data_IF_281666837782
#
_entry.id   IF_281666837782
#
_cell.length_a   1.000
_cell.length_b   1.000
_cell.length_c   1.000
_cell.angle_alpha   90.00
_cell.angle_beta   90.00
_cell.angle_gamma   90.00
#
_symmetry.space_group_name_H-M   'P 1'
#
loop_
_entity.id
_entity.type
_entity.pdbx_description
1 polymer ?
#
# COMPACT_ATOMS: atom_id res chain seq x y z
N UNK A 1 21.37 17.13 -43.31
CA UNK A 1 20.36 16.80 -42.32
C UNK A 1 21.25 16.43 -41.17
N UNK A 2 21.17 17.71 -39.92
CA UNK A 2 22.13 17.31 -39.09
C UNK A 2 21.40 16.87 -38.00
N UNK A 3 21.68 15.18 -37.40
CA UNK A 3 20.91 15.23 -36.52
C UNK A 3 21.36 15.20 -34.76
N UNK A 4 20.54 16.32 -34.18
CA UNK A 4 21.04 16.96 -33.21
C UNK A 4 20.83 15.70 -31.82
N UNK A 5 22.21 15.39 -31.20
CA UNK A 5 22.57 14.45 -30.42
C UNK A 5 21.90 15.22 -29.11
N UNK A 6 20.81 14.98 -28.79
CA UNK A 6 20.05 15.79 -27.17
C UNK A 6 21.27 14.63 -25.87
N UNK A 7 21.74 15.70 -25.37
CA UNK A 7 23.02 14.50 -24.14
C UNK A 7 21.69 14.18 -23.04
N UNK A 8 22.50 13.10 -22.86
CA UNK A 8 22.07 12.02 -21.66
C UNK A 8 21.82 12.72 -20.21
N UNK A 9 22.76 14.27 -20.25
CA UNK A 9 22.66 14.76 -18.77
C UNK A 9 21.37 15.46 -18.46
N UNK A 10 20.44 15.53 -19.43
CA UNK A 10 19.58 16.47 -19.29
C UNK A 10 18.52 15.53 -18.10
N UNK A 11 18.25 14.63 -18.16
CA UNK A 11 17.55 13.62 -17.16
C UNK A 11 18.18 13.11 -15.96
N UNK A 12 19.18 12.98 -16.03
CA UNK A 12 20.03 12.77 -14.84
C UNK A 12 20.21 14.19 -13.86
N UNK A 13 20.29 15.58 -14.24
CA UNK A 13 20.05 16.93 -13.58
C UNK A 13 18.61 16.86 -13.10
N UNK A 14 17.96 16.35 -13.68
CA UNK A 14 16.40 16.05 -12.95
C UNK A 14 16.14 15.05 -11.89
N UNK A 15 16.85 14.06 -11.78
CA UNK A 15 17.22 12.87 -10.93
C UNK A 15 18.00 13.76 -9.65
N UNK A 16 18.59 14.55 -10.14
CA UNK A 16 20.02 15.47 -9.03
C UNK A 16 19.14 16.36 -8.45
N UNK A 17 18.08 16.93 -9.49
CA UNK A 17 17.33 18.68 -8.81
C UNK A 17 16.06 17.45 -7.72
N UNK A 18 16.17 16.35 -7.44
CA UNK A 18 14.75 16.37 -6.45
C UNK A 18 16.08 16.70 -5.18
N UNK A 19 15.60 18.24 -4.92
CA UNK A 19 15.60 18.57 -4.03
C UNK A 19 14.63 18.51 -3.40
N UNK A 20 14.79 18.21 -2.04
CA UNK A 20 14.03 17.76 -0.97
C UNK A 20 13.04 19.35 -0.63
N UNK A 21 12.33 20.00 -1.66
CA UNK A 21 11.42 20.54 -1.39
C UNK A 21 10.19 20.40 -0.42
N UNK A 22 11.38 20.80 1.47
CA UNK A 22 10.42 20.62 2.42
C UNK A 22 8.91 21.55 2.55
N UNK A 23 7.83 20.54 2.26
CA UNK A 23 7.07 20.97 2.67
C UNK A 23 6.11 21.13 1.34
N UNK A 24 6.31 21.26 0.63
CA UNK A 24 5.02 21.48 -0.54
C UNK A 24 3.84 20.46 0.01
N UNK A 25 2.70 21.13 0.45
CA UNK A 25 1.27 20.75 1.11
C UNK A 25 0.68 19.70 0.24
N UNK A 26 0.63 18.09 1.01
CA UNK A 26 0.01 16.82 0.25
C UNK A 26 -0.99 17.32 -0.69
N UNK A 27 -2.06 18.29 -0.16
CA UNK A 27 -3.08 18.67 -0.17
C UNK A 27 -3.02 19.22 -1.86
N UNK A 28 -1.36 20.03 -2.58
CA UNK A 28 -1.26 20.02 -3.48
C UNK A 28 -1.52 18.64 -4.41
N UNK A 29 -0.81 17.61 -3.97
CA UNK A 29 -0.38 16.24 -4.58
C UNK A 29 -1.87 15.40 -5.06
N UNK A 30 -3.18 15.61 -3.55
CA UNK A 30 -4.06 14.86 -3.79
C UNK A 30 -5.45 15.48 -4.79
N UNK A 31 -5.11 16.72 -4.99
CA UNK A 31 -5.42 17.94 -5.84
C UNK A 31 -5.31 17.75 -7.43
N UNK A 32 -4.10 17.86 -7.62
CA UNK A 32 -3.57 17.24 -8.89
C UNK A 32 -3.47 15.88 -9.79
N UNK A 33 -3.53 15.21 -8.63
CA UNK A 33 -3.98 13.32 -8.87
C UNK A 33 -5.74 13.93 -9.05
N UNK A 34 -6.15 14.65 -8.23
CA UNK A 34 -7.76 14.97 -8.67
C UNK A 34 -8.18 15.33 -10.26
N UNK A 35 -7.47 16.37 -10.11
CA UNK A 35 -7.07 16.92 -11.59
C UNK A 35 -7.00 16.41 -12.77
N UNK A 36 -6.40 15.58 -12.81
CA UNK A 36 -5.28 14.77 -13.79
C UNK A 36 -6.16 13.78 -14.41
N UNK A 37 -7.12 13.14 -12.97
CA UNK A 37 -8.49 12.08 -12.84
C UNK A 37 -9.52 12.77 -13.92
N UNK A 38 -10.05 14.04 -13.09
CA UNK A 38 -11.12 14.79 -14.13
C UNK A 38 -10.53 14.89 -15.42
N UNK A 39 -9.54 15.33 -15.77
CA UNK A 39 -9.28 15.54 -17.38
C UNK A 39 -9.36 14.62 -18.07
N UNK A 40 -9.45 13.27 -17.53
CA UNK A 40 -9.10 11.51 -18.34
C UNK A 40 -10.29 11.48 -19.24
N UNK A 41 -10.50 11.23 -20.35
CA UNK A 41 -11.68 11.50 -20.99
C UNK A 41 -11.72 9.41 -21.27
N UNK A 42 -12.90 8.43 -21.95
CA UNK A 42 -13.20 7.42 -22.52
C UNK A 42 -12.81 6.57 -22.08
N UNK A 43 -12.16 5.38 -22.85
CA UNK A 43 -11.56 4.33 -22.10
C UNK A 43 -10.39 4.03 -20.36
N UNK A 44 -9.67 4.99 -20.82
CA UNK A 44 -8.39 5.64 -19.89
C UNK A 44 -9.47 6.15 -18.40
N UNK A 45 -10.51 7.13 -18.55
CA UNK A 45 -11.63 7.52 -17.42
C UNK A 45 -11.75 6.35 -16.86
N UNK A 46 -12.69 5.17 -17.58
CA UNK A 46 -13.45 3.95 -16.87
C UNK A 46 -12.19 2.86 -16.39
N UNK A 47 -11.16 3.21 -17.65
CA UNK A 47 -9.77 2.31 -15.91
C UNK A 47 -9.91 2.59 -14.75
N UNK A 48 -9.30 3.65 -14.72
CA UNK A 48 -8.82 4.48 -13.83
C UNK A 48 -10.08 4.98 -12.55
N UNK A 49 -11.00 5.56 -13.15
CA UNK A 49 -12.25 5.43 -12.09
C UNK A 49 -13.28 4.12 -11.59
N UNK A 50 -13.34 3.39 -12.66
CA UNK A 50 -14.25 1.92 -12.30
C UNK A 50 -13.18 0.68 -12.37
N UNK A 51 -11.90 0.68 -12.52
CA UNK A 51 -11.25 -0.56 -13.22
C UNK A 51 -11.84 -1.53 -14.40
N UNK A 52 -12.74 -0.59 -15.26
CA UNK A 52 -13.48 -1.66 -16.10
C UNK A 52 -12.63 -1.08 -17.45
N UNK A 53 -12.60 -2.29 -18.54
CA UNK A 53 -11.81 -2.17 -19.63
C UNK A 53 -10.40 -2.53 -19.68
N UNK A 54 -10.24 -3.75 -18.57
CA UNK A 54 -8.64 -3.66 -18.33
C UNK A 54 -8.29 -4.95 -19.54
N UNK A 55 -9.05 -5.13 -20.86
CA UNK A 55 -8.37 -6.34 -21.57
C UNK A 55 -7.67 -5.36 -23.00
N UNK A 56 -7.35 -4.20 -22.49
CA UNK A 56 -6.72 -3.25 -23.47
C UNK A 56 -4.91 -3.47 -23.09
N UNK A 57 -4.11 -3.77 -23.90
CA UNK A 57 -2.83 -3.93 -23.15
C UNK A 57 -2.42 -2.66 -22.42
N UNK A 58 -1.25 -3.06 -21.06
CA UNK A 58 -0.92 -1.93 -20.06
C UNK A 58 -2.20 -1.42 -19.14
N UNK A 59 -3.34 -2.09 -19.72
CA UNK A 59 -4.41 -1.34 -18.48
C UNK A 59 -4.72 -1.81 -17.20
N UNK A 60 -4.09 -2.96 -17.20
CA UNK A 60 -4.25 -3.90 -15.54
C UNK A 60 -2.82 -2.42 -14.40
N UNK A 61 -1.99 -2.57 -15.57
CA UNK A 61 -0.61 -1.88 -15.04
C UNK A 61 -0.79 -0.62 -14.54
N UNK A 62 -1.36 0.29 -15.41
CA UNK A 62 -1.99 1.57 -15.52
C UNK A 62 -2.75 1.76 -13.92
N UNK A 63 -4.08 0.75 -13.85
CA UNK A 63 -4.93 0.47 -13.30
C UNK A 63 -3.95 0.34 -11.60
N UNK A 64 -3.14 0.04 -11.50
CA UNK A 64 -2.39 -0.80 -10.40
C UNK A 64 -1.43 0.28 -10.14
N UNK A 65 -0.67 1.14 -11.11
CA UNK A 65 -0.19 2.10 -10.85
C UNK A 65 -0.93 3.79 -10.23
N UNK A 66 -2.04 4.11 -10.91
CA UNK A 66 -2.81 5.13 -10.22
C UNK A 66 -3.36 4.92 -9.04
N UNK A 67 -3.86 3.42 -8.46
CA UNK A 67 -4.46 2.78 -7.28
C UNK A 67 -2.75 2.76 -6.07
N UNK A 68 -1.52 2.60 -6.43
CA UNK A 68 -0.24 2.81 -5.78
C UNK A 68 -0.22 4.29 -5.39
N UNK A 69 -0.49 5.04 -6.11
CA UNK A 69 -0.23 6.51 -6.37
C UNK A 69 -1.00 6.82 -5.18
N UNK A 70 -2.17 6.69 -5.50
CA UNK A 70 -3.70 6.94 -4.03
C UNK A 70 -3.24 6.06 -3.19
N UNK A 71 -2.34 5.20 -2.68
CA UNK A 71 -1.92 4.61 -1.42
C UNK A 71 -1.00 5.35 -1.17
N UNK A 72 -0.13 5.54 -1.77
CA UNK A 72 1.04 6.40 -0.77
C UNK A 72 0.58 7.70 -0.56
N UNK A 73 -0.27 8.62 -1.19
CA UNK A 73 -0.68 9.85 -0.84
C UNK A 73 -1.78 9.41 0.55
N UNK A 74 -2.50 8.39 0.60
CA UNK A 74 -3.06 7.91 1.83
C UNK A 74 -1.66 8.20 3.06
N UNK A 75 -0.77 6.88 2.60
CA UNK A 75 -0.02 6.99 3.52
C UNK A 75 0.77 8.35 4.04
N UNK A 76 1.14 9.25 3.42
CA UNK A 76 1.32 10.28 3.61
C UNK A 76 1.10 11.00 4.58
N UNK A 77 -0.71 11.47 4.17
CA UNK A 77 -1.58 11.87 4.36
C UNK A 77 -1.51 11.43 6.24
N UNK A 78 -1.56 10.40 6.41
CA UNK A 78 -2.02 9.58 7.83
C UNK A 78 -0.61 9.55 8.71
N UNK A 79 0.73 9.72 7.83
CA UNK A 79 1.78 9.81 8.53
C UNK A 79 1.88 11.20 9.28
N UNK A 80 1.43 12.25 8.12
CA UNK A 80 1.62 13.79 9.07
C UNK A 80 0.39 14.08 10.02
N UNK A 81 -1.33 13.34 10.05
CA UNK A 81 -1.75 13.49 10.91
C UNK A 81 -1.19 13.07 12.14
N UNK A 82 -0.58 11.60 11.97
CA UNK A 82 0.23 10.72 13.37
C UNK A 82 1.22 11.95 14.07
N UNK A 83 1.55 13.06 13.53
CA UNK A 83 2.78 13.82 13.71
C UNK A 83 1.81 15.40 14.34
N UNK A 84 0.67 15.71 13.71
CA UNK A 84 0.40 16.79 14.56
C UNK A 84 0.05 16.74 15.95
N UNK A 85 0.24 17.91 16.16
CA UNK A 85 -0.09 18.07 18.26
C UNK A 85 -1.87 17.94 18.31
N UNK A 86 -2.41 18.41 17.75
CA UNK A 86 -3.81 18.49 17.76
C UNK A 86 -4.93 17.00 17.09
N UNK A 87 -4.19 15.97 16.84
CA UNK A 87 -5.06 14.84 16.12
C UNK A 87 -6.36 14.66 16.39
N UNK A 88 -7.76 15.22 15.81
CA UNK A 88 -8.56 13.84 16.39
C UNK A 88 -8.81 12.81 16.33
N UNK A 89 -9.01 12.01 16.97
CA UNK A 89 -9.28 10.21 16.95
C UNK A 89 -10.37 10.00 15.78
N UNK A 90 -11.48 10.84 15.53
CA UNK A 90 -12.53 10.79 14.31
C UNK A 90 -11.79 11.12 13.18
N UNK A 91 -11.47 12.09 13.08
CA UNK A 91 -10.60 12.51 12.06
C UNK A 91 -9.69 11.28 11.49
N UNK A 92 -8.81 11.03 12.37
CA UNK A 92 -7.67 9.91 12.17
C UNK A 92 -8.46 8.63 11.77
N UNK A 93 -9.45 8.05 12.45
CA UNK A 93 -10.12 6.87 12.64
C UNK A 93 -10.98 6.66 10.65
N UNK A 94 -11.30 8.37 10.12
CA UNK A 94 -12.03 8.15 9.01
C UNK A 94 -10.31 8.56 7.52
N UNK A 95 -9.56 8.64 8.37
CA UNK A 95 -8.56 8.83 7.19
C UNK A 95 -7.87 7.40 7.05
N UNK A 96 -7.81 6.48 8.22
CA UNK A 96 -7.80 5.51 8.09
C UNK A 96 -8.44 4.37 7.47
N UNK A 97 -9.34 4.65 7.87
CA UNK A 97 -10.56 3.96 6.83
C UNK A 97 -10.63 3.86 5.41
N UNK A 98 -10.56 5.48 4.84
CA UNK A 98 -9.87 6.02 3.13
C UNK A 98 -9.01 5.06 2.57
N UNK A 99 -7.86 5.02 3.71
CA UNK A 99 -6.15 4.62 3.27
C UNK A 99 -6.75 3.05 3.15
N UNK A 100 -7.51 2.42 4.00
CA UNK A 100 -7.97 0.96 3.54
C UNK A 100 -8.34 0.67 2.78
N UNK A 101 -9.81 1.81 2.42
CA UNK A 101 -10.50 0.97 1.14
C UNK A 101 -9.77 1.32 -0.49
N UNK A 102 -8.72 2.36 -0.17
CA UNK A 102 -7.84 2.14 -1.22
C UNK A 102 -6.87 0.59 -1.19
N UNK A 103 -6.12 0.30 -0.34
CA UNK A 103 -5.75 -0.85 -0.01
C UNK A 103 -6.67 -1.81 -0.38
N UNK A 104 -7.65 -1.71 -0.07
CA UNK A 104 -8.57 -2.94 -0.85
C UNK A 104 -9.21 -2.68 -2.53
N UNK A 105 -8.96 -1.37 -2.88
CA UNK A 105 -9.07 -1.74 -4.37
C UNK A 105 -8.31 -2.34 -4.90
N UNK A 106 -7.11 -2.53 -4.50
CA UNK A 106 -5.57 -3.36 -4.23
C UNK A 106 -6.03 -4.57 -4.78
N UNK A 107 -6.38 -4.85 -3.76
CA UNK A 107 -6.88 -6.49 -3.32
C UNK A 107 -8.02 -6.95 -4.54
N UNK A 108 -8.92 -6.41 -4.50
CA UNK A 108 -9.83 -6.47 -5.38
C UNK A 108 -9.26 -6.43 -7.20
N UNK A 109 -8.54 -5.73 -7.45
CA UNK A 109 -7.90 -5.45 -8.66
C UNK A 109 -7.12 -6.85 -8.79
N UNK A 110 -6.56 -7.29 -7.37
CA UNK A 110 -5.37 -8.46 -7.84
C UNK A 110 -6.20 -9.81 -8.07
N UNK A 111 -7.67 -9.94 -7.37
CA UNK A 111 -8.09 -11.01 -7.50
C UNK A 111 -9.18 -10.86 -8.71
N UNK A 112 -9.28 -10.02 -9.16
CA UNK A 112 -10.22 -9.87 -10.27
C UNK A 112 -9.66 -9.95 -11.93
N UNK A 113 -8.24 -10.11 -11.86
CA UNK A 113 -7.12 -10.56 -13.19
C UNK A 113 -7.23 -12.07 -13.32
N UNK A 114 -7.84 -11.39 -14.93
CA UNK A 114 -7.71 -12.86 -15.61
C UNK A 114 -6.40 -13.17 -16.12
N UNK A 115 -5.97 -14.55 -17.15
CA UNK A 115 -5.35 -14.88 -17.66
C UNK A 115 -4.55 -13.72 -18.98
N UNK A 116 -5.61 -13.50 -19.45
CA UNK A 116 -5.21 -12.13 -20.39
C UNK A 116 -4.19 -10.85 -19.91
N UNK A 117 -4.87 -10.56 -18.57
CA UNK A 117 -4.26 -9.87 -17.76
C UNK A 117 -2.75 -9.70 -17.42
N UNK A 118 -2.64 -10.83 -16.46
CA UNK A 118 -1.76 -11.69 -16.04
C UNK A 118 -0.48 -11.85 -17.17
N UNK A 119 -0.90 -11.94 -18.29
CA UNK A 119 0.04 -12.54 -19.64
C UNK A 119 0.41 -11.14 -20.05
N UNK A 120 -0.36 -10.42 -19.63
CA UNK A 120 -0.18 -9.00 -20.29
C UNK A 120 1.14 -8.01 -19.28
N UNK A 121 1.63 -6.57 -20.23
CA UNK A 121 2.58 -6.13 -19.48
C UNK A 121 2.81 -5.61 -18.77
N UNK A 122 3.67 -5.67 -17.69
CA UNK A 122 4.20 -5.07 -16.74
C UNK A 122 5.28 -4.66 -15.94
N UNK A 123 4.86 -3.14 -15.35
CA UNK A 123 6.47 -2.56 -14.89
C UNK A 123 7.10 -3.69 -13.72
N UNK A 124 8.12 -4.21 -13.64
CA UNK A 124 8.57 -4.67 -12.41
C UNK A 124 8.47 -3.61 -10.87
N UNK A 125 8.56 -2.68 -11.40
CA UNK A 125 8.74 -1.64 -10.26
C UNK A 125 6.63 -1.32 -9.64
N UNK A 126 5.91 -2.15 -10.50
CA UNK A 126 4.82 -2.11 -9.58
C UNK A 126 4.70 -3.05 -8.47
N UNK A 127 5.32 -3.99 -8.60
CA UNK A 127 5.39 -5.72 -7.73
C UNK A 127 5.61 -4.81 -6.11
N UNK A 128 6.39 -3.70 -5.71
CA UNK A 128 6.60 -2.74 -5.23
C UNK A 128 4.75 -3.14 -4.10
N UNK A 129 3.70 -2.24 -4.98
CA UNK A 129 2.75 -2.09 -4.25
C UNK A 129 2.28 -3.40 -3.34
N UNK A 130 2.50 -4.32 -3.59
CA UNK A 130 1.47 -5.51 -3.52
C UNK A 130 2.48 -5.19 -1.59
N UNK A 131 3.41 -5.58 -1.79
CA UNK A 131 4.43 -5.61 -0.57
C UNK A 131 3.45 -4.20 0.49
N UNK A 132 3.63 -3.20 -0.10
CA UNK A 132 3.53 -1.62 0.72
C UNK A 132 1.99 -1.94 1.02
N UNK A 133 0.91 -2.58 0.04
CA UNK A 133 -0.32 -3.03 0.49
C UNK A 133 -0.63 -3.73 1.62
N UNK A 134 0.63 -4.69 1.97
CA UNK A 134 0.16 -5.91 2.74
C UNK A 134 0.62 -5.29 3.92
N UNK A 135 1.88 -4.69 4.17
CA UNK A 135 2.91 -4.19 4.89
C UNK A 135 1.58 -3.16 5.88
N UNK A 136 0.95 -2.23 4.88
CA UNK A 136 -0.27 -1.62 5.28
C UNK A 136 -1.24 -1.71 5.98
N UNK A 137 -1.97 -3.04 5.76
CA UNK A 137 -3.32 -3.41 5.96
C UNK A 137 -2.53 -4.42 7.31
N UNK A 138 -1.13 -5.46 7.64
CA UNK A 138 -0.84 -5.02 9.03
C UNK A 138 -0.76 -4.59 9.97
N UNK A 139 -0.50 -3.11 9.60
CA UNK A 139 -0.30 -1.68 10.17
C UNK A 139 -1.75 -1.30 10.87
N UNK A 140 -2.70 -1.40 9.81
CA UNK A 140 -4.01 -1.29 10.08
C UNK A 140 -4.42 -2.05 10.83
N UNK A 141 -4.76 -3.47 11.21
CA UNK A 141 -5.01 -4.93 11.75
C UNK A 141 -4.39 -4.47 13.46
N UNK A 142 -3.62 -4.13 13.44
CA UNK A 142 -2.42 -3.86 14.79
C UNK A 142 -2.58 -2.34 15.35
N UNK A 143 -3.17 -1.49 14.41
CA UNK A 143 -3.64 -0.59 15.50
C UNK A 143 -5.34 -0.23 15.88
N UNK A 144 -5.89 -0.82 14.87
CA UNK A 144 -7.23 -0.49 15.10
C UNK A 144 -8.05 -1.44 15.38
N UNK A 145 -7.76 -2.44 14.44
CA UNK A 145 -8.70 -3.76 15.06
C UNK A 145 -8.37 -4.41 16.14
N UNK A 146 -7.68 -4.61 16.56
CA UNK A 146 -6.54 -5.17 18.21
C UNK A 146 -8.45 -5.82 19.23
N UNK A 147 -8.99 -5.13 19.08
CA UNK A 147 -10.26 -5.07 20.38
C UNK A 147 -10.62 -6.35 20.14
N UNK A 148 -11.19 -6.78 18.62
CA UNK A 148 -12.11 -8.32 18.69
C UNK A 148 -10.95 -9.42 18.19
N UNK A 149 -9.60 -8.83 18.12
CA UNK A 149 -8.68 -10.40 18.22
C UNK A 149 -8.01 -10.31 16.50
N UNK A 150 -7.10 -9.89 16.66
CA UNK A 150 -6.14 -10.08 15.36
C UNK A 150 -6.91 -11.47 13.85
N UNK A 151 -7.27 -12.00 14.62
CA UNK A 151 -7.26 -13.34 13.25
C UNK A 151 -9.27 -13.17 13.07
N UNK A 152 -9.86 -11.83 13.37
CA UNK A 152 -10.74 -11.40 13.48
C UNK A 152 -10.90 -9.97 12.14
N UNK A 153 -9.73 -9.30 12.49
CA UNK A 153 -9.46 -7.85 11.67
C UNK A 153 -9.83 -8.24 10.01
N UNK A 154 -10.94 -7.16 9.60
CA UNK A 154 -11.13 -7.30 8.27
C UNK A 154 -10.32 -7.09 7.60
N UNK A 155 -8.66 -5.79 8.06
CA UNK A 155 -7.27 -5.45 7.51
C UNK A 155 -6.51 -6.65 7.34
N UNK A 156 -6.47 -7.76 8.16
CA UNK A 156 -5.69 -8.76 8.28
C UNK A 156 -6.36 -9.68 7.34
N UNK A 157 -7.43 -9.96 7.33
CA UNK A 157 -7.84 -10.98 6.16
C UNK A 157 -8.21 -10.23 4.85
N UNK A 158 -7.90 -9.27 4.57
CA UNK A 158 -7.44 -8.75 3.36
C UNK A 158 -5.85 -8.82 2.91
N UNK A 159 -5.38 -8.76 3.60
CA UNK A 159 -3.76 -9.00 3.17
C UNK A 159 -3.80 -10.81 2.82
N UNK A 160 -4.57 -11.54 4.10
CA UNK A 160 -4.27 -12.76 3.54
C UNK A 160 -5.04 -13.19 2.43
N UNK A 161 -5.88 -12.61 2.11
CA UNK A 161 -6.62 -12.50 0.57
C UNK A 161 -5.55 -11.81 -0.98
N UNK A 162 -5.11 -11.47 -0.37
CA UNK A 162 -4.10 -10.53 -1.23
C UNK A 162 -3.07 -11.90 -1.52
N UNK A 163 -2.29 -12.14 -0.65
CA UNK A 163 -1.29 -13.17 -0.49
C UNK A 163 -1.99 -14.75 -1.08
N UNK A 164 -2.92 -15.59 -0.72
CA UNK A 164 -3.49 -16.02 -1.69
C UNK A 164 -4.08 -15.76 -3.22
N UNK A 165 -4.32 -14.82 -3.37
CA UNK A 165 -4.23 -14.03 -4.92
C UNK A 165 -2.97 -14.45 -5.77
N UNK A 166 -2.18 -14.02 -5.01
CA UNK A 166 -0.89 -14.31 -5.76
C UNK A 166 -0.44 -15.24 -5.91
N UNK A 167 -0.63 -16.12 -4.73
CA UNK A 167 -0.13 -17.88 -5.15
C UNK A 167 -0.65 -18.37 -6.06
N UNK A 168 -2.27 -18.48 -5.88
CA UNK A 168 -3.19 -18.43 -7.32
C UNK A 168 -2.54 -18.08 -8.76
N UNK A 169 -2.05 -17.02 -9.11
CA UNK A 169 -1.77 -16.23 -9.78
C UNK A 169 -0.02 -16.92 -10.22
N UNK A 170 0.74 -17.11 -9.81
CA UNK A 170 1.99 -18.07 -9.50
C UNK A 170 1.91 -19.53 -9.91
N UNK A 171 0.84 -19.88 -9.07
CA UNK A 171 0.61 -21.08 -9.72
C UNK A 171 0.07 -21.77 -10.73
N UNK A 172 -1.17 -21.04 -10.92
CA UNK A 172 -1.78 -21.76 -12.09
C UNK A 172 -1.15 -20.85 -13.90
N UNK A 173 -0.62 -19.83 -13.53
CA UNK A 173 0.33 -18.89 -15.00
C UNK A 173 1.32 -18.52 -14.75
N UNK A 174 1.83 -19.02 -13.55
CA UNK A 174 3.29 -18.63 -13.30
C UNK A 174 4.21 -17.15 -13.18
N UNK A 175 2.49 -16.48 -12.80
CA UNK A 175 2.86 -15.18 -13.02
C UNK A 175 3.80 -14.38 -11.35
N UNK A 176 5.18 -14.26 -11.72
CA UNK A 176 5.87 -14.06 -10.60
C UNK A 176 5.85 -12.67 -9.73
N UNK A 177 5.47 -11.69 -10.53
CA UNK A 177 5.45 -10.37 -10.21
C UNK A 177 4.83 -9.88 -8.54
N UNK A 178 4.47 -10.82 -7.83
CA UNK A 178 3.97 -11.07 -6.79
C UNK A 178 5.14 -11.43 -5.29
N UNK A 179 6.40 -12.63 -5.91
CA UNK A 179 6.90 -13.35 -5.30
C UNK A 179 7.92 -13.02 -4.25
N UNK A 180 8.12 -11.53 -4.36
CA UNK A 180 8.83 -10.58 -3.24
C UNK A 180 7.61 -10.47 -2.59
N UNK A 181 6.94 -10.10 -2.41
CA UNK A 181 5.58 -9.58 -1.17
C UNK A 181 5.35 -10.77 -0.64
N UNK A 182 5.54 -12.43 -1.24
CA UNK A 182 4.83 -13.39 -1.16
C UNK A 182 6.10 -14.39 0.19
N UNK A 183 7.47 -13.65 -0.32
CA UNK A 183 8.35 -14.00 1.04
C UNK A 183 8.09 -13.29 1.55
N UNK A 184 7.82 -11.97 1.63
CA UNK A 184 8.33 -10.73 2.92
C UNK A 184 6.88 -11.49 3.67
N UNK A 185 6.13 -12.17 3.59
CA UNK A 185 4.71 -11.30 4.26
C UNK A 185 4.42 -12.92 4.33
N UNK A 186 4.03 -14.34 4.07
CA UNK A 186 3.34 -15.07 4.05
C UNK A 186 3.67 -15.75 5.63
N UNK A 187 4.76 -16.01 5.69
CA UNK A 187 4.66 -16.60 7.19
C UNK A 187 4.57 -15.65 8.88
N UNK A 188 4.69 -13.89 8.09
CA UNK A 188 3.90 -13.46 9.01
C UNK A 188 2.72 -13.34 9.45
N UNK A 189 1.82 -12.98 8.18
CA UNK A 189 0.59 -13.16 8.16
C UNK A 189 -0.22 -14.85 8.70
N UNK A 190 0.68 -16.00 8.76
CA UNK A 190 0.11 -16.90 8.97
C UNK A 190 0.23 -17.21 10.49
N UNK A 191 1.43 -16.32 11.07
CA UNK A 191 1.74 -16.33 12.50
C UNK A 191 0.19 -15.10 12.84
N UNK A 192 0.07 -14.06 12.61
CA UNK A 192 -0.83 -13.10 13.02
C UNK A 192 -2.28 -13.71 13.16
N UNK A 193 -2.80 -15.11 12.05
CA UNK A 193 -3.70 -15.62 11.67
C UNK A 193 -4.10 -16.23 12.87
N UNK A 194 -3.06 -17.02 13.48
CA UNK A 194 -2.96 -18.51 14.65
C UNK A 194 -2.84 -17.52 15.79
N UNK A 195 -2.74 -16.37 15.87
CA UNK A 195 -2.35 -15.58 17.39
C UNK A 195 -4.04 -15.71 18.39
N UNK A 196 -4.07 -16.30 18.99
CA UNK A 196 -5.32 -16.23 19.88
C UNK A 196 -5.12 -14.73 20.66
N UNK A 197 -6.62 -14.11 21.07
CA UNK A 197 -6.53 -13.47 21.74
C UNK A 197 -6.52 -13.96 23.35
N UNK A 198 -5.79 -12.79 23.86
CA UNK A 198 -5.24 -13.10 24.94
C UNK A 198 -6.74 -13.94 26.51
N UNK A 199 -6.42 -14.85 27.19
CA UNK A 199 -7.78 -15.11 27.56
C UNK A 199 -7.44 -14.48 28.52
N UNK A 200 -8.73 -14.01 28.71
CA UNK A 200 -9.56 -13.32 30.19
C UNK A 200 -8.98 -14.51 31.61
N UNK A 201 -8.21 -14.04 32.22
CA UNK A 201 -8.03 -14.83 33.51
C UNK A 201 -8.81 -13.34 34.17
N UNK A 202 -10.12 -14.02 34.89
CA UNK A 202 -11.16 -13.91 35.65
C UNK A 202 -9.84 -14.05 37.35
N UNK A 203 -10.18 -12.81 37.83
CA UNK A 203 -9.42 -12.08 39.05
C UNK A 203 -8.10 -11.81 39.55
N UNK A 204 -8.26 -10.33 39.25
CA UNK A 204 -7.74 -9.90 40.26
C UNK A 204 -7.77 -7.97 40.29
N UNK A 205 -8.09 -7.57 41.01
CA UNK A 205 -8.29 -5.96 40.97
C UNK A 205 -6.85 -5.79 41.25
N UNK A 206 -6.03 -5.04 40.61
CA UNK A 206 -5.47 -3.65 40.00
C UNK A 206 -6.02 -3.45 39.28
N UNK A 207 -6.28 -2.02 39.13
CA UNK A 207 -6.21 -0.71 38.49
C UNK A 207 -5.55 0.11 38.00
N UNK A 208 -4.08 -0.65 37.62
CA UNK A 208 -2.56 -0.28 36.93
C UNK A 208 -3.25 -0.22 35.75
N UNK A 209 -3.20 1.24 35.47
CA UNK A 209 -3.43 1.51 34.01
C UNK A 209 -3.57 0.84 32.67
N UNK A 210 -4.24 0.50 32.24
CA UNK A 210 -4.06 -0.97 30.82
C UNK A 210 -3.37 0.29 29.76
N UNK A 211 -2.23 0.52 29.53
CA UNK A 211 -1.20 0.98 28.61
C UNK A 211 -1.56 0.26 27.48
N UNK A 212 -1.82 0.83 26.34
CA UNK A 212 -2.11 0.56 24.80
C UNK A 212 -0.75 0.01 24.92
N UNK A 213 -0.51 -1.45 24.89
CA UNK A 213 0.66 -1.83 24.40
C UNK A 213 0.43 -1.77 22.73
N UNK A 214 1.13 -0.45 22.53
CA UNK A 214 2.04 0.02 21.16
C UNK A 214 2.85 -0.90 21.16
N UNK A 215 2.74 -1.91 19.88
CA UNK A 215 4.13 -2.39 19.63
C UNK A 215 5.14 -0.90 19.52
N UNK A 216 6.25 -0.73 20.27
CA UNK A 216 6.71 0.83 19.81
C UNK A 216 7.09 0.25 18.22
N UNK A 217 6.54 1.52 17.88
CA UNK A 217 7.01 1.72 16.16
C UNK A 217 8.29 1.09 15.90
N UNK A 218 9.37 1.31 16.14
CA UNK A 218 10.29 0.52 16.27
C UNK A 218 10.48 -0.66 15.70
N UNK A 219 9.75 -1.44 16.60
CA UNK A 219 9.47 -3.24 16.13
C UNK A 219 8.90 -3.49 14.98
N UNK A 220 7.86 -2.82 14.84
CA UNK A 220 7.30 -2.58 13.10
C UNK A 220 7.92 -2.04 11.96
N UNK A 221 8.62 -0.80 12.31
CA UNK A 221 9.65 -0.59 11.66
C UNK A 221 10.90 -1.44 10.84
N UNK A 222 11.11 -1.82 12.68
CA UNK A 222 12.80 -2.60 12.26
C UNK A 222 12.04 -4.35 11.46
N UNK A 223 10.79 -4.95 11.68
CA UNK A 223 10.38 -5.57 11.01
C UNK A 223 10.09 -5.28 9.30
N UNK A 224 9.54 -4.42 8.97
CA UNK A 224 9.28 -4.01 7.89
C UNK A 224 10.31 -2.33 7.27
N UNK A 225 11.76 -2.65 7.53
CA UNK A 225 12.45 -1.33 6.60
C UNK A 225 11.84 -0.79 5.62
N UNK A 226 11.51 0.73 5.41
CA UNK A 226 11.04 1.04 4.20
C UNK A 226 11.64 0.66 2.98
N UNK A 227 11.41 0.08 1.85
CA UNK A 227 12.19 -0.54 0.42
C UNK A 227 12.83 0.77 0.07
N UNK A 228 12.42 2.29 0.82
CA UNK A 228 13.04 3.61 0.48
C UNK A 228 13.95 3.96 1.17
N UNK A 229 14.30 3.31 2.67
CA UNK A 229 15.47 3.43 3.25
C UNK A 229 16.83 2.50 2.95
N UNK A 230 16.26 1.37 1.96
CA UNK A 230 16.92 0.69 1.46
C UNK A 230 18.17 1.24 0.30
N UNK A 231 17.08 2.37 -0.83
CA UNK A 231 17.81 3.53 -1.20
C UNK A 231 18.41 4.29 -0.94
N UNK A 232 18.13 4.74 0.72
CA UNK A 232 19.14 5.87 0.96
C UNK A 232 20.65 5.18 2.02
N UNK A 233 20.70 3.69 1.69
CA UNK A 233 21.69 3.38 2.27
C UNK A 233 22.79 2.82 1.09
N UNK A 234 22.82 3.11 0.15
CA UNK A 234 23.31 3.09 -1.31
C UNK A 234 24.16 4.52 -1.40
N UNK A 235 24.26 5.51 -0.58
CA UNK A 235 24.84 6.27 -0.90
C UNK A 235 26.12 6.67 0.35
#
# INVERSE_FOLDING_TARGET
MTYRYQSPNHCLEQVYSIRIETQGPTRNLELELNKWVDSLTGDIRKIIIRGSNLNIPGASNLRLAYLATRLLLRRIELDRERQAPHSNVEHMANRVMEARRTAEDIVILVQELGEAQLGDYWLPVVAFTFSATVTFLIRCALETEQVAGLAQSGSLRLASDLLDSLRLHRKNFGWDLGDICLAQHSDIIDKLLKSEPPAENTGETNVELRQPFVPEMAFVDDMFPSTWDILQIME
#
